data_IF_840296287762
#
_entry.id   IF_840296287762
#
_cell.length_a   1.000
_cell.length_b   1.000
_cell.length_c   1.000
_cell.angle_alpha   90.00
_cell.angle_beta   90.00
_cell.angle_gamma   90.00
#
_symmetry.space_group_name_H-M   'P 1'
#
loop_
_entity.id
_entity.type
_entity.pdbx_description
1 polymer ?
#
# COMPACT_ATOMS: atom_id res chain seq x y z
N UNK A 1 21.16 -17.29 22.47
CA UNK A 1 21.34 -15.98 21.79
C UNK A 1 21.99 -16.27 20.61
N UNK A 2 21.49 -16.25 19.28
CA UNK A 2 22.25 -16.70 18.12
C UNK A 2 23.24 -15.96 17.83
N UNK A 3 24.43 -17.23 17.11
CA UNK A 3 25.42 -16.60 16.92
C UNK A 3 25.21 -15.38 15.45
N UNK A 4 26.10 -14.40 15.86
CA UNK A 4 26.26 -13.48 14.41
C UNK A 4 25.96 -14.14 12.99
N UNK A 5 27.14 -15.01 12.97
CA UNK A 5 27.51 -15.57 11.63
C UNK A 5 25.95 -16.39 11.42
N UNK A 6 25.58 -17.10 12.34
CA UNK A 6 24.83 -17.90 12.04
C UNK A 6 23.40 -17.27 11.38
N UNK A 7 23.05 -15.91 11.58
CA UNK A 7 22.16 -14.74 11.27
C UNK A 7 22.89 -14.30 10.12
N UNK A 8 23.72 -13.90 9.73
CA UNK A 8 24.53 -13.48 8.43
C UNK A 8 24.45 -14.35 7.33
N UNK A 9 24.85 -15.53 7.80
CA UNK A 9 24.63 -16.80 6.36
C UNK A 9 23.05 -17.52 6.51
N UNK A 10 22.29 -16.97 7.08
CA UNK A 10 20.65 -17.06 7.31
C UNK A 10 20.20 -15.75 5.84
N UNK A 11 20.75 -14.53 6.25
CA UNK A 11 20.54 -13.51 5.98
C UNK A 11 21.16 -13.30 4.16
N UNK A 12 21.97 -13.95 3.86
CA UNK A 12 22.36 -14.52 2.88
C UNK A 12 21.61 -15.42 2.16
N UNK A 13 21.86 -16.67 2.43
CA UNK A 13 20.43 -17.37 2.25
C UNK A 13 19.26 -17.11 1.60
N UNK A 14 18.95 -16.10 2.51
CA UNK A 14 17.31 -15.47 2.66
C UNK A 14 17.60 -14.14 0.56
N UNK A 15 18.62 -13.54 1.11
CA UNK A 15 18.96 -12.72 -0.21
C UNK A 15 19.29 -13.38 -1.18
N UNK A 16 20.01 -14.73 -1.73
CA UNK A 16 20.11 -15.37 -3.16
C UNK A 16 18.62 -16.12 -2.91
N UNK A 17 17.89 -16.65 -2.52
CA UNK A 17 16.65 -16.70 -2.54
C UNK A 17 15.55 -15.71 -3.08
N UNK A 18 15.54 -14.71 -2.43
CA UNK A 18 14.69 -13.86 -3.00
C UNK A 18 15.74 -13.00 -4.56
N UNK A 19 16.86 -13.48 -4.40
CA UNK A 19 17.26 -12.85 -5.92
C UNK A 19 17.11 -13.75 -6.96
N UNK A 20 16.46 -14.69 -6.89
CA UNK A 20 15.86 -15.98 -7.83
C UNK A 20 14.05 -16.03 -7.96
N UNK A 21 13.56 -15.19 -7.33
CA UNK A 21 12.19 -15.12 -6.98
C UNK A 21 11.88 -13.48 -8.32
N UNK A 22 10.36 -13.87 -8.15
CA UNK A 22 9.50 -12.83 -9.25
C UNK A 22 9.63 -11.62 -8.14
N UNK A 23 9.70 -10.47 -8.33
CA UNK A 23 8.95 -9.69 -7.62
C UNK A 23 7.84 -9.58 -7.61
N UNK A 24 7.06 -10.00 -7.99
CA UNK A 24 5.39 -10.35 -7.47
C UNK A 24 5.54 -11.67 -6.78
N UNK A 25 6.06 -12.75 -6.42
CA UNK A 25 6.45 -13.79 -5.97
C UNK A 25 6.28 -13.65 -4.54
N UNK A 26 7.42 -12.51 -4.22
CA UNK A 26 8.04 -12.11 -3.23
C UNK A 26 6.85 -11.45 -2.22
N UNK A 27 6.31 -9.92 -3.22
CA UNK A 27 5.14 -9.70 -2.41
C UNK A 27 3.90 -10.61 -1.90
N UNK A 28 3.93 -11.29 -3.09
CA UNK A 28 2.37 -12.42 -2.75
C UNK A 28 2.67 -13.59 -1.24
N UNK A 29 3.99 -13.88 -1.61
CA UNK A 29 4.49 -14.57 -0.30
C UNK A 29 4.25 -13.82 1.00
N UNK A 30 5.01 -12.59 0.95
CA UNK A 30 5.13 -11.66 2.33
C UNK A 30 3.29 -10.99 2.46
N UNK A 31 2.12 -10.96 1.91
CA UNK A 31 0.86 -10.79 1.82
C UNK A 31 0.61 -12.32 2.58
N UNK A 32 0.72 -13.48 1.88
CA UNK A 32 0.72 -14.63 2.70
C UNK A 32 0.93 -15.21 3.98
N UNK A 33 1.81 -14.95 4.22
CA UNK A 33 2.20 -14.92 5.57
C UNK A 33 1.76 -13.74 6.46
N UNK A 34 1.37 -12.76 6.05
CA UNK A 34 1.01 -11.94 6.97
C UNK A 34 -0.61 -11.89 6.92
N UNK A 35 -1.26 -12.52 6.00
CA UNK A 35 -2.55 -13.67 5.95
C UNK A 35 -2.59 -14.07 7.43
N UNK A 36 -1.73 -15.51 6.83
CA UNK A 36 -1.38 -16.58 7.62
C UNK A 36 -1.25 -16.10 9.70
N UNK A 37 -0.43 -14.95 10.01
CA UNK A 37 -0.51 -14.69 11.07
C UNK A 37 -1.66 -13.98 11.40
N UNK A 38 -2.43 -12.97 10.74
CA UNK A 38 -3.51 -12.34 11.46
C UNK A 38 -4.87 -13.71 11.40
N UNK A 39 -4.55 -14.33 10.50
CA UNK A 39 -5.50 -15.57 10.94
C UNK A 39 -5.38 -16.71 12.19
N UNK A 40 -4.05 -17.08 11.95
CA UNK A 40 -3.76 -17.66 13.21
C UNK A 40 -4.09 -17.26 14.52
N UNK A 41 -3.87 -15.49 14.48
CA UNK A 41 -4.27 -14.60 16.04
C UNK A 41 -5.88 -14.57 16.22
N UNK A 42 -6.27 -14.58 15.17
CA UNK A 42 -7.58 -15.08 14.90
C UNK A 42 -8.38 -16.02 15.52
N UNK A 43 -7.87 -17.16 15.58
CA UNK A 43 -8.12 -18.11 15.92
C UNK A 43 -7.69 -18.48 17.00
N UNK A 44 -7.02 -17.96 18.08
CA UNK A 44 -5.74 -17.79 19.14
C UNK A 44 -6.67 -16.96 20.02
N UNK A 45 -7.49 -15.77 19.63
CA UNK A 45 -8.41 -14.73 20.30
C UNK A 45 -9.33 -14.96 20.44
N UNK A 46 -10.63 -15.13 21.04
CA UNK A 46 -11.68 -15.08 21.34
C UNK A 46 -12.32 -14.05 21.58
N UNK A 47 -11.44 -13.29 22.07
CA UNK A 47 -11.83 -11.83 22.96
C UNK A 47 -12.36 -10.88 21.58
N UNK A 48 -13.30 -10.58 21.34
CA UNK A 48 -14.42 -9.29 20.62
C UNK A 48 -13.84 -7.91 21.81
N UNK A 49 -13.14 -7.00 20.62
CA UNK A 49 -13.27 -5.43 21.64
C UNK A 49 -14.88 -5.30 22.38
N UNK A 50 -14.67 -4.33 23.57
CA UNK A 50 -15.82 -4.11 23.56
C UNK A 50 -16.08 -3.08 22.69
N UNK A 51 -15.68 -2.17 22.21
CA UNK A 51 -16.12 -0.98 21.15
C UNK A 51 -16.73 -2.32 19.92
N UNK A 52 -15.89 -3.12 19.29
CA UNK A 52 -16.55 -3.89 18.32
C UNK A 52 -18.44 -4.56 18.63
N UNK A 53 -18.61 -4.83 19.68
CA UNK A 53 -20.05 -4.74 20.09
C UNK A 53 -21.23 -3.54 19.55
N UNK A 54 -20.59 -2.13 19.66
CA UNK A 54 -21.33 -1.06 19.51
C UNK A 54 -21.23 -1.02 17.79
N UNK A 55 -19.81 -1.51 17.35
CA UNK A 55 -20.13 -1.80 15.26
C UNK A 55 -21.22 -2.62 15.21
N UNK A 56 -21.08 -4.08 15.81
CA UNK A 56 -21.95 -5.22 15.89
C UNK A 56 -23.37 -4.92 15.50
N UNK A 57 -23.74 -3.87 16.70
CA UNK A 57 -25.20 -3.45 17.12
C UNK A 57 -25.48 -2.55 15.92
N UNK A 58 -24.23 -1.54 15.42
CA UNK A 58 -24.75 -0.60 14.40
C UNK A 58 -25.32 -1.54 13.40
N UNK A 59 -23.92 -2.31 12.66
CA UNK A 59 -24.32 -3.55 11.42
C UNK A 59 -26.01 -3.94 11.66
N UNK A 60 -26.25 -4.94 12.86
CA UNK A 60 -27.33 -5.88 12.73
C UNK A 60 -28.69 -4.34 12.44
N UNK A 61 -28.89 -2.87 12.98
CA UNK A 61 -29.56 -2.13 13.03
C UNK A 61 -29.78 -1.58 11.53
N UNK A 62 -28.92 -1.64 11.15
CA UNK A 62 -28.92 -1.25 9.36
C UNK A 62 -29.50 -2.46 8.94
N UNK A 63 -28.85 -3.39 8.89
CA UNK A 63 -29.62 -5.05 8.14
C UNK A 63 -31.01 -4.83 8.28
N UNK A 64 -31.60 -4.66 9.82
CA UNK A 64 -33.08 -4.72 10.21
C UNK A 64 -33.33 -3.34 9.68
N UNK A 65 -33.13 -2.60 8.57
CA UNK A 65 -33.56 -1.41 8.50
C UNK A 65 -33.64 -0.43 9.44
N UNK A 66 -33.64 -0.70 10.56
CA UNK A 66 -33.90 0.13 12.35
C UNK A 66 -33.08 1.51 12.24
N UNK A 67 -32.85 2.31 11.04
CA UNK A 67 -32.06 4.06 10.96
C UNK A 67 -31.83 4.83 12.20
N UNK A 68 -33.29 4.66 12.95
CA UNK A 68 -33.35 5.40 13.88
C UNK A 68 -32.80 4.87 15.18
N UNK A 69 -32.87 4.04 15.12
CA UNK A 69 -31.88 3.03 16.44
C UNK A 69 -30.32 2.84 16.17
N UNK A 70 -29.81 3.37 15.20
CA UNK A 70 -28.16 3.05 14.86
C UNK A 70 -27.45 4.24 15.17
N UNK A 71 -27.82 5.24 16.20
CA UNK A 71 -27.12 6.01 16.53
C UNK A 71 -27.23 6.45 17.92
N UNK A 72 -27.63 5.71 18.29
CA UNK A 72 -29.13 5.83 19.75
C UNK A 72 -28.16 5.18 21.23
N UNK A 73 -27.18 4.55 21.15
CA UNK A 73 -26.30 4.07 22.31
C UNK A 73 -24.59 4.59 22.61
N UNK A 74 -23.97 4.89 21.80
CA UNK A 74 -22.87 5.80 22.18
C UNK A 74 -22.41 6.63 21.20
N UNK A 75 -22.08 6.23 19.31
CA UNK A 75 -21.52 6.74 18.41
C UNK A 75 -22.53 7.20 17.76
N UNK A 76 -22.35 8.90 17.16
CA UNK A 76 -23.54 9.71 16.45
C UNK A 76 -22.86 9.49 14.68
N UNK A 77 -21.77 8.71 14.46
CA UNK A 77 -21.40 8.79 13.33
C UNK A 77 -21.42 6.72 12.76
N UNK A 78 -22.35 6.76 11.66
CA UNK A 78 -22.39 5.88 10.74
C UNK A 78 -21.00 5.46 9.91
N UNK A 79 -20.61 4.22 10.16
CA UNK A 79 -19.24 3.79 9.98
C UNK A 79 -19.29 2.78 8.49
N UNK A 80 -18.38 3.06 7.33
CA UNK A 80 -18.56 2.72 6.12
C UNK A 80 -18.95 1.54 6.51
N UNK A 81 -17.69 0.46 6.84
CA UNK A 81 -17.02 -0.78 7.08
C UNK A 81 -18.76 -1.52 7.19
N UNK A 82 -19.17 -1.04 8.31
CA UNK A 82 -20.48 -1.41 8.67
C UNK A 82 -21.69 -1.98 7.87
N UNK A 83 -21.57 -0.73 6.52
CA UNK A 83 -22.69 -1.01 5.57
C UNK A 83 -22.10 -1.84 4.96
N UNK A 84 -20.69 -2.22 4.18
CA UNK A 84 -20.21 -3.46 3.28
C UNK A 84 -20.50 -4.63 4.60
N UNK A 85 -20.90 -4.49 5.97
CA UNK A 85 -20.71 -5.63 6.35
C UNK A 85 -22.51 -6.50 6.17
N UNK A 86 -23.43 -5.62 6.05
CA UNK A 86 -24.80 -6.28 5.62
C UNK A 86 -24.89 -6.65 4.49
N UNK A 87 -23.73 -6.39 3.32
CA UNK A 87 -23.92 -7.48 2.20
C UNK A 87 -23.65 -8.20 2.01
N UNK A 88 -22.66 -8.55 2.73
CA UNK A 88 -22.07 -9.64 2.88
C UNK A 88 -22.68 -10.93 3.80
N UNK A 89 -23.58 -10.20 5.03
CA UNK A 89 -24.01 -11.32 5.59
C UNK A 89 -24.89 -12.86 5.30
N UNK A 90 -25.20 -12.61 3.92
CA UNK A 90 -25.93 -13.54 3.00
C UNK A 90 -25.03 -15.03 2.82
N UNK A 91 -24.27 -14.79 3.02
CA UNK A 91 -23.02 -15.92 2.85
C UNK A 91 -22.95 -16.80 4.22
N UNK A 92 -22.82 -16.34 5.41
CA UNK A 92 -21.88 -17.31 6.32
C UNK A 92 -22.68 -17.22 7.42
N UNK A 93 -23.89 -16.16 8.20
CA UNK A 93 -25.02 -16.63 8.59
C UNK A 93 -24.22 -15.86 10.26
N UNK A 94 -23.02 -15.95 10.76
CA UNK A 94 -22.54 -15.49 11.96
C UNK A 94 -21.95 -14.04 11.24
N UNK A 95 -22.56 -13.04 12.31
CA UNK A 95 -22.22 -11.82 12.33
C UNK A 95 -20.41 -11.48 12.60
N UNK A 96 -20.23 -12.22 13.54
CA UNK A 96 -18.47 -11.97 14.48
C UNK A 96 -17.56 -12.38 13.39
N UNK A 97 -17.57 -13.47 12.62
CA UNK A 97 -16.51 -14.04 11.95
C UNK A 97 -16.29 -13.33 10.69
N UNK A 98 -18.01 -12.66 10.09
CA UNK A 98 -18.08 -11.61 9.03
C UNK A 98 -17.00 -10.49 9.43
N UNK A 99 -17.19 -9.94 10.41
CA UNK A 99 -16.63 -8.40 10.45
C UNK A 99 -15.07 -8.73 10.77
N UNK A 100 -14.90 -9.36 11.60
CA UNK A 100 -13.12 -10.33 11.43
C UNK A 100 -12.61 -10.03 10.31
N UNK A 101 -12.73 -11.47 9.67
CA UNK A 101 -12.62 -11.88 8.14
C UNK A 101 -12.51 -10.20 7.15
N UNK A 102 -13.56 -9.52 7.38
CA UNK A 102 -13.11 -7.98 6.90
C UNK A 102 -12.07 -7.29 7.44
N UNK A 103 -11.59 -7.32 8.66
CA UNK A 103 -10.47 -6.41 9.48
C UNK A 103 -9.42 -7.31 8.44
N UNK A 104 -8.87 -8.51 8.89
CA UNK A 104 -8.41 -9.82 8.29
C UNK A 104 -8.08 -9.05 6.90
N UNK A 105 -9.34 -8.99 5.77
CA UNK A 105 -8.71 -8.40 4.26
C UNK A 105 -8.46 -6.85 4.66
N UNK A 106 -8.71 -6.16 5.02
CA UNK A 106 -8.23 -4.70 4.96
C UNK A 106 -6.85 -4.27 5.60
N UNK A 107 -6.66 -5.26 6.74
CA UNK A 107 -5.56 -5.26 7.31
C UNK A 107 -4.15 -5.73 6.45
N UNK A 108 -4.47 -6.59 5.97
CA UNK A 108 -3.71 -7.21 4.84
C UNK A 108 -3.57 -6.69 3.76
N UNK A 109 -4.72 -5.84 2.99
CA UNK A 109 -4.74 -5.40 1.77
C UNK A 109 -4.18 -4.12 1.77
N UNK A 110 -3.91 -3.26 3.01
CA UNK A 110 -3.19 -2.39 3.13
C UNK A 110 -1.68 -2.51 2.89
N UNK A 111 -1.35 -3.59 3.06
CA UNK A 111 0.17 -3.90 2.62
C UNK A 111 0.43 -3.68 0.78
N UNK A 112 -0.48 -3.79 0.28
CA UNK A 112 -0.33 -3.49 -0.86
C UNK A 112 -0.05 -2.09 -1.65
N UNK A 113 -0.63 -0.68 -1.18
CA UNK A 113 -0.61 0.36 -1.34
C UNK A 113 0.67 0.81 -0.27
N UNK A 114 0.88 0.08 0.47
CA UNK A 114 2.27 0.16 1.12
C UNK A 114 3.22 0.13 0.76
N UNK A 115 3.70 -0.92 -0.17
CA UNK A 115 4.49 -1.78 -0.74
C UNK A 115 4.71 -0.42 -1.89
N UNK A 116 3.97 -0.30 -2.30
CA UNK A 116 3.36 0.69 -3.77
C UNK A 116 4.12 1.96 -3.38
N UNK A 117 3.61 2.85 -2.15
CA UNK A 117 4.60 3.86 -1.67
C UNK A 117 5.55 3.49 -1.75
N UNK A 118 5.73 2.72 -0.85
CA UNK A 118 7.19 2.17 -0.65
C UNK A 118 8.30 2.26 -2.10
N UNK A 119 7.90 1.38 -3.11
CA UNK A 119 8.25 1.51 -4.52
C UNK A 119 8.40 2.78 -5.35
N UNK A 120 7.53 3.65 -4.83
CA UNK A 120 7.69 5.12 -5.35
C UNK A 120 8.95 5.70 -4.90
N UNK A 121 9.28 5.61 -3.78
CA UNK A 121 10.77 6.30 -3.23
C UNK A 121 11.77 5.40 -3.28
N UNK A 122 11.63 4.06 -3.06
CA UNK A 122 13.22 2.85 -3.03
C UNK A 122 12.94 1.77 -4.21
N UNK A 123 14.42 1.77 -4.30
CA UNK A 123 14.63 0.29 -4.85
C UNK A 123 13.90 -1.18 -4.48
N UNK A 124 13.79 -2.08 -5.18
CA UNK A 124 12.49 -3.15 -4.85
C UNK A 124 13.17 -3.76 -3.69
N UNK A 125 14.38 -4.03 -3.28
CA UNK A 125 14.64 -4.68 -1.80
C UNK A 125 14.38 -4.06 -0.76
N UNK A 126 14.36 -2.78 -0.80
CA UNK A 126 14.51 -1.83 0.45
C UNK A 126 12.35 -1.93 0.61
N UNK A 127 11.90 -1.38 -0.55
CA UNK A 127 10.89 -1.62 -0.34
C UNK A 127 10.20 -2.81 0.23
N UNK A 128 10.46 -4.09 -0.31
CA UNK A 128 10.11 -5.68 0.44
C UNK A 128 10.15 -5.54 1.64
N UNK A 129 11.64 -5.13 2.22
CA UNK A 129 11.51 -5.23 3.35
C UNK A 129 11.02 -4.25 4.58
N UNK A 130 10.48 -3.39 3.86
CA UNK A 130 9.73 -2.23 4.90
C UNK A 130 8.20 -2.99 4.83
N UNK A 131 8.34 -3.69 3.88
CA UNK A 131 6.85 -4.29 3.77
C UNK A 131 6.36 -5.54 4.89
N UNK A 132 7.67 -6.13 4.14
CA UNK A 132 8.04 -7.32 5.64
C UNK A 132 8.12 -6.84 6.98
N UNK A 133 8.33 -5.20 7.28
CA UNK A 133 8.34 -5.63 8.63
C UNK A 133 6.84 -4.95 8.96
N UNK A 134 6.43 -4.14 8.46
CA UNK A 134 4.77 -3.68 8.54
C UNK A 134 3.89 -5.05 8.52
N UNK A 135 4.24 -6.58 7.71
CA UNK A 135 3.37 -7.34 8.05
C UNK A 135 3.71 -8.29 9.56
N UNK A 136 5.24 -8.07 9.90
CA UNK A 136 4.96 -8.90 10.93
C UNK A 136 4.74 -8.09 12.52
N UNK A 137 5.21 -6.61 12.22
CA UNK A 137 4.85 -5.64 13.62
C UNK A 137 3.86 -6.26 14.11
N UNK A 138 4.04 -6.18 15.82
CA UNK A 138 2.61 -6.62 16.34
C UNK A 138 1.59 -5.40 16.06
N UNK A 139 1.60 -4.46 16.60
CA UNK A 139 0.70 -3.74 16.26
C UNK A 139 -0.45 -3.98 15.24
N UNK A 140 0.20 -3.69 13.81
CA UNK A 140 -0.65 -3.76 12.67
C UNK A 140 -0.95 -5.06 12.62
N UNK A 141 -0.14 -6.25 12.71
CA UNK A 141 -1.29 -7.49 13.27
C UNK A 141 -2.51 -7.95 14.19
N UNK A 142 -2.07 -7.27 15.64
CA UNK A 142 -3.28 -7.63 16.81
C UNK A 142 -4.26 -6.58 16.06
N UNK A 143 -4.09 -5.47 15.61
CA UNK A 143 -4.92 -4.04 15.07
C UNK A 143 -5.39 -4.62 13.54
N UNK A 144 -4.99 -5.42 12.92
CA UNK A 144 -5.62 -6.12 11.67
C UNK A 144 -6.46 -7.19 11.78
N UNK A 145 -6.52 -7.65 13.22
CA UNK A 145 -7.42 -8.72 13.45
C UNK A 145 -8.40 -8.24 14.58
N UNK A 146 -8.87 -6.76 14.88
CA UNK A 146 -9.58 -6.29 16.06
C UNK A 146 -10.64 -6.09 15.09
N UNK A 147 -11.27 -6.35 15.60
CA UNK A 147 -13.30 -6.27 14.92
C UNK A 147 -13.08 -4.14 15.42
N UNK A 148 -13.08 -3.79 14.32
CA UNK A 148 -13.08 -1.83 14.08
C UNK A 148 -12.88 -1.57 13.03
N UNK A 149 -13.14 0.26 13.12
CA UNK A 149 -12.94 0.34 12.09
C UNK A 149 -11.53 1.14 11.59
N UNK A 150 -10.32 0.26 12.26
CA UNK A 150 -9.35 1.07 12.23
C UNK A 150 -8.37 0.39 10.87
N UNK A 151 -8.46 -0.56 10.88
CA UNK A 151 -7.91 -1.63 9.40
C UNK A 151 -8.07 -1.19 8.38
N UNK A 152 -9.94 -0.55 7.79
CA UNK A 152 -9.99 0.44 7.11
C UNK A 152 -9.94 1.35 7.18
N UNK A 153 -9.77 2.31 8.49
CA UNK A 153 -8.87 3.36 7.76
C UNK A 153 -7.36 3.39 7.34
N UNK A 154 -6.59 2.93 7.91
CA UNK A 154 -5.36 2.73 7.51
C UNK A 154 -5.05 1.95 6.04
N UNK A 155 -6.09 0.88 5.50
CA UNK A 155 -6.24 0.82 3.98
C UNK A 155 -7.12 2.03 3.25
N UNK A 156 -7.61 2.54 3.73
CA UNK A 156 -8.09 3.80 2.50
C UNK A 156 -7.02 5.21 2.62
N UNK A 157 -6.30 5.29 3.79
CA UNK A 157 -5.44 6.30 4.20
C UNK A 157 -3.85 6.10 3.94
N UNK A 158 -3.45 4.84 3.53
CA UNK A 158 -2.42 4.57 2.82
C UNK A 158 -2.98 4.43 1.25
N UNK A 159 -3.64 4.18 0.67
CA UNK A 159 -4.00 4.07 -0.37
C UNK A 159 -4.28 5.34 -1.18
N UNK A 160 -4.74 6.47 -0.30
CA UNK A 160 -4.46 7.69 -0.88
C UNK A 160 -3.29 8.58 -0.57
N UNK A 161 -2.89 7.59 0.30
CA UNK A 161 -1.21 8.57 0.34
C UNK A 161 -0.20 7.81 -0.81
N UNK A 162 -0.87 6.38 -1.06
CA UNK A 162 0.05 5.95 -2.67
C UNK A 162 -0.52 6.81 -3.89
N UNK A 163 -1.69 7.12 -4.01
CA UNK A 163 -2.49 8.07 -5.29
C UNK A 163 -1.91 9.55 -5.27
N UNK A 164 -1.93 10.17 -3.88
CA UNK A 164 -1.32 11.64 -3.77
C UNK A 164 0.05 11.41 -4.86
N UNK A 165 0.93 10.57 -3.40
CA UNK A 165 2.72 9.94 -4.10
C UNK A 165 2.90 9.88 -5.51
N UNK A 166 1.99 8.62 -6.33
CA UNK A 166 1.73 8.45 -7.37
C UNK A 166 1.55 10.00 -8.09
N UNK A 167 0.57 10.60 -8.15
CA UNK A 167 0.22 11.59 -9.15
C UNK A 167 1.69 12.38 -8.94
N UNK A 168 1.82 12.79 -8.00
CA UNK A 168 2.76 14.03 -8.01
C UNK A 168 4.22 13.67 -8.36
N UNK A 169 4.56 12.49 -8.54
CA UNK A 169 6.22 11.52 -8.76
C UNK A 169 6.20 11.09 -10.38
N UNK A 170 5.06 10.47 -10.69
CA UNK A 170 4.07 9.91 -12.18
C UNK A 170 3.53 11.47 -13.21
N UNK A 171 3.44 12.65 -12.53
CA UNK A 171 3.08 13.88 -12.99
C UNK A 171 1.62 13.56 -13.65
N UNK A 172 0.36 12.57 -13.14
CA UNK A 172 -0.63 12.28 -13.45
C UNK A 172 -1.99 12.57 -12.96
N UNK A 173 -2.60 14.02 -13.49
CA UNK A 173 -3.47 14.48 -12.58
C UNK A 173 -4.50 13.25 -12.50
N UNK A 174 -4.78 12.50 -13.13
CA UNK A 174 -6.20 11.74 -12.82
C UNK A 174 -5.99 10.77 -11.33
N UNK A 175 -4.75 10.67 -10.76
CA UNK A 175 -4.56 10.04 -9.83
C UNK A 175 -5.20 11.04 -8.58
N UNK A 176 -5.45 12.50 -8.22
CA UNK A 176 -5.92 13.28 -7.52
C UNK A 176 -7.26 13.16 -7.37
N UNK A 177 -8.44 13.02 -8.07
CA UNK A 177 -9.46 12.97 -7.80
C UNK A 177 -9.36 11.30 -7.18
N UNK A 178 -8.22 10.39 -7.28
CA UNK A 178 -8.29 8.91 -6.95
C UNK A 178 -8.03 9.13 -5.19
N UNK A 179 -7.10 9.70 -5.08
CA UNK A 179 -6.47 9.86 -3.71
C UNK A 179 -7.52 10.82 -3.06
N UNK A 180 -7.81 11.78 -3.47
CA UNK A 180 -9.73 12.64 -2.95
C UNK A 180 -11.03 11.25 -2.40
N UNK A 181 -11.01 10.55 -3.35
CA UNK A 181 -12.25 9.76 -2.63
C UNK A 181 -11.56 8.75 -1.99
N UNK A 182 -10.20 8.03 -2.11
CA UNK A 182 -9.68 7.55 -0.63
C UNK A 182 -9.79 8.21 0.66
N UNK A 183 -9.07 9.59 0.57
CA UNK A 183 -8.77 10.40 1.67
C UNK A 183 -10.27 10.08 2.32
N UNK A 184 -11.55 11.14 1.50
CA UNK A 184 -12.83 10.88 2.17
C UNK A 184 -13.09 9.51 2.76
N UNK A 185 -13.12 8.47 2.27
CA UNK A 185 -13.58 7.04 2.88
C UNK A 185 -12.49 6.85 3.97
N UNK A 186 -11.34 7.46 4.04
CA UNK A 186 -10.67 7.26 5.69
C UNK A 186 -11.23 7.90 6.71
N UNK A 187 -11.80 9.25 6.07
CA UNK A 187 -12.15 10.61 6.91
C UNK A 187 -13.44 10.17 7.49
N UNK A 188 -14.70 9.11 6.47
CA UNK A 188 -15.57 8.98 7.22
C UNK A 188 -15.34 7.51 8.55
N UNK A 189 -14.12 6.58 7.80
CA UNK A 189 -13.71 5.71 9.46
C UNK A 189 -13.06 6.68 10.58
N UNK A 190 -12.15 7.71 10.14
CA UNK A 190 -12.30 8.52 11.31
C UNK A 190 -11.87 9.88 10.87
N UNK A 191 -11.89 11.04 12.07
CA UNK A 191 -12.44 12.08 11.71
C UNK A 191 -10.91 12.54 10.95
N UNK A 192 -10.16 12.17 12.03
CA UNK A 192 -8.26 12.41 12.13
C UNK A 192 -8.26 12.26 10.58
N UNK A 193 -8.56 11.66 9.37
CA UNK A 193 -8.32 11.61 8.19
C UNK A 193 -8.54 12.88 7.74
N UNK A 194 -9.34 13.64 7.61
CA UNK A 194 -9.31 15.45 7.67
C UNK A 194 -8.08 16.12 7.34
N UNK A 195 -6.96 15.82 8.33
CA UNK A 195 -6.21 16.68 8.28
C UNK A 195 -5.25 16.02 6.74
N UNK A 196 -5.62 14.91 6.50
CA UNK A 196 -4.83 14.11 4.98
C UNK A 196 -5.24 15.03 3.67
N UNK A 197 -7.00 15.78 4.34
CA UNK A 197 -7.54 16.39 2.78
C UNK A 197 -7.19 17.55 2.90
N UNK A 198 -6.99 18.06 4.17
CA UNK A 198 -6.73 19.49 4.65
C UNK A 198 -5.30 19.94 3.57
N UNK A 199 -4.33 18.92 3.94
CA UNK A 199 -2.73 19.02 3.81
C UNK A 199 -2.65 18.90 1.58
N UNK A 200 -3.09 18.01 1.97
CA UNK A 200 -3.62 17.94 -0.03
C UNK A 200 -4.00 19.31 -0.55
N UNK A 201 -4.77 19.63 0.00
CA UNK A 201 -5.71 20.80 -0.26
C UNK A 201 -4.63 22.33 -0.60
N UNK A 202 -4.06 22.46 0.52
CA UNK A 202 -3.17 23.06 1.08
C UNK A 202 -1.82 23.06 0.25
N UNK A 203 -1.05 21.45 0.21
CA UNK A 203 -0.08 21.71 -1.19
C UNK A 203 -0.82 21.85 -2.61
N UNK A 204 -1.64 21.35 -2.95
CA UNK A 204 -2.38 21.69 -4.03
C UNK A 204 -2.37 23.87 -4.67
N UNK A 205 -2.92 24.52 -3.20
CA UNK A 205 -3.22 25.81 -3.48
C UNK A 205 -1.74 26.43 -3.61
N UNK A 206 -0.63 25.69 -2.61
CA UNK A 206 0.74 26.13 -2.86
C UNK A 206 1.17 26.08 -4.21
N UNK A 207 1.42 24.70 -4.89
CA UNK A 207 1.77 24.67 -6.27
C UNK A 207 0.93 25.47 -7.29
N UNK A 208 -0.34 25.28 -6.77
CA UNK A 208 -1.24 26.78 -8.12
C UNK A 208 -0.59 27.85 -7.66
N UNK A 209 -0.48 28.82 -6.66
CA UNK A 209 0.06 30.03 -6.62
C UNK A 209 1.37 29.98 -6.98
N UNK A 210 2.70 28.80 -7.41
CA UNK A 210 3.42 28.73 -7.93
C UNK A 210 3.45 28.83 -9.11
N UNK A 211 2.52 28.76 -9.38
CA UNK A 211 2.47 29.03 -11.33
C UNK A 211 3.13 29.62 -12.37
N UNK A 212 4.12 30.58 -11.62
CA UNK A 212 4.60 30.97 -12.68
C UNK A 212 6.24 30.52 -12.59
N UNK A 213 6.39 29.26 -11.49
CA UNK A 213 7.76 28.72 -11.42
C UNK A 213 7.63 26.88 -11.22
N UNK A 214 6.93 26.11 -11.41
CA UNK A 214 6.81 24.85 -11.26
C UNK A 214 7.28 24.81 -13.22
N UNK A 215 7.66 25.15 -13.85
CA UNK A 215 8.03 24.44 -15.03
C UNK A 215 10.11 24.70 -13.98
N UNK A 216 10.50 23.30 -14.10
CA UNK A 216 11.73 23.00 -13.62
C UNK A 216 12.03 23.28 -12.24
N UNK A 217 11.70 22.10 -11.63
CA UNK A 217 12.41 21.31 -10.34
C UNK A 217 14.24 21.26 -11.09
N UNK A 218 15.15 22.17 -10.70
CA UNK A 218 16.55 21.32 -11.25
C UNK A 218 16.59 20.30 -10.36
N UNK A 219 17.62 18.99 -10.86
CA UNK A 219 17.61 18.49 -9.80
C UNK A 219 17.65 16.69 -10.06
N UNK A 220 17.79 16.33 -11.09
CA UNK A 220 17.78 14.63 -11.59
C UNK A 220 18.55 15.07 -12.83
N UNK A 221 19.56 15.79 -13.27
CA UNK A 221 20.60 15.17 -13.98
C UNK A 221 21.49 14.51 -13.08
N UNK A 222 21.32 13.23 -12.86
CA UNK A 222 22.21 12.27 -12.82
C UNK A 222 22.73 11.74 -14.45
N UNK A 223 23.60 12.42 -15.73
CA UNK A 223 23.73 11.54 -16.87
C UNK A 223 24.79 10.53 -16.35
N UNK A 224 23.93 9.46 -16.43
CA UNK A 224 24.85 7.88 -16.72
C UNK A 224 24.76 8.42 -18.34
N UNK A 225 26.12 9.16 -18.41
CA UNK A 225 26.74 8.41 -20.01
C UNK A 225 27.78 7.77 -19.96
N UNK A 226 27.20 6.58 -20.55
CA UNK A 226 28.04 5.30 -21.09
C UNK A 226 28.05 5.51 -22.89
N UNK A 227 28.29 6.46 -23.22
CA UNK A 227 28.39 6.58 -24.82
C UNK A 227 29.88 6.40 -25.29
N UNK A 228 30.66 5.37 -25.09
CA UNK A 228 32.02 5.27 -25.32
C UNK A 228 31.71 3.68 -25.77
N UNK A 229 31.40 3.09 -27.32
CA UNK A 229 31.93 2.62 -28.01
C UNK A 229 32.92 3.04 -29.24
N UNK A 230 33.78 2.94 -29.36
CA UNK A 230 34.23 3.87 -30.38
C UNK A 230 34.09 2.73 -31.97
N UNK A 231 34.10 3.75 -33.28
CA UNK A 231 33.69 3.07 -34.16
C UNK A 231 34.59 2.04 -34.74
N UNK A 232 34.20 0.28 -35.61
CA UNK A 232 35.46 -0.13 -35.86
C UNK A 232 35.76 0.61 -37.57
N UNK A 233 36.78 0.96 -36.80
CA UNK A 233 38.06 1.50 -38.10
C UNK A 233 38.08 0.05 -39.10
N UNK A 234 38.10 0.58 -40.40
CA UNK A 234 38.02 -0.34 -41.64
C UNK A 234 39.49 -0.74 -41.81
N UNK A 235 39.69 -1.87 -42.36
CA UNK A 235 40.72 -2.31 -42.46
C UNK A 235 41.20 -1.74 -44.19
N UNK A 236 42.29 -0.82 -44.53
CA UNK A 236 43.15 -0.57 -45.02
C UNK A 236 43.99 -1.85 -45.23
N UNK A 237 43.29 -2.42 -46.54
CA UNK A 237 44.82 -3.82 -46.79
C UNK A 237 44.78 -3.21 -48.24
N UNK A 238 46.41 -3.26 -49.06
CA UNK A 238 46.59 -2.94 -50.84
C UNK A 238 46.28 -4.37 -51.44
N UNK A 239 46.69 -3.96 -52.64
CA UNK A 239 46.24 -5.01 -53.67
C UNK A 239 45.43 -4.66 -54.41
N UNK A 240 45.77 -3.56 -56.05
CA UNK A 240 46.96 -4.12 -56.59
C UNK A 240 46.66 -4.82 -57.82
N UNK A 241 45.99 -3.85 -58.71
CA UNK A 241 45.86 -4.49 -60.50
C UNK A 241 45.58 -2.88 -61.42
N UNK A 242 46.03 -2.32 -61.98
CA UNK A 242 46.35 -2.53 -63.25
C UNK A 242 44.92 -1.39 -64.39
N UNK A 243 45.84 -0.49 -64.86
CA UNK A 243 45.72 0.30 -66.02
C UNK A 243 45.94 -0.54 -67.07
N UNK A 244 44.85 -0.78 -68.08
CA UNK A 244 44.61 0.50 -68.83
C UNK A 244 43.80 1.39 -69.93
N UNK A 245 44.06 2.49 -69.79
CA UNK A 245 43.54 3.23 -71.19
C UNK A 245 42.80 2.35 -72.37
N UNK A 246 41.48 3.08 -72.49
CA UNK A 246 41.50 3.73 -73.45
C UNK A 246 39.93 4.92 -73.80
#
# INVERSE_FOLDING_TARGET
>A
MMNSSAFNSAMERLAAAFGRLDERAVVALILLGALALRVARALLTAVVNTDAAVYLYQAKALYYGMWSSVNTCSIKSVNPPIVAHGFRFLLTGDWICLVRAASILFGTLTLVPLYGLARLFFPFRTSCLVTLLFAVMHVFVSAGVDVGRDPAYWFFSACGLYFFAAAVKRERLWYFPLAGIAFTLAAWNRVEAVLYLAVTALYLASSWRGGGKVAALPGSTHSFGCRDRPGPVGPVVAGGALVPHR
#
